data_IF_898403234036
#
_entry.id   IF_898403234036
#
_cell.length_a   1.000
_cell.length_b   1.000
_cell.length_c   1.000
_cell.angle_alpha   90.00
_cell.angle_beta   90.00
_cell.angle_gamma   90.00
#
_symmetry.space_group_name_H-M   'P 1'
#
loop_
_entity.id
_entity.type
_entity.pdbx_description
1 polymer ?
#
# COMPACT_ATOMS: atom_id res chain seq x y z
N UNK A 1 -13.35 7.65 -15.62
CA UNK A 1 -13.07 8.98 -14.78
C UNK A 1 -11.71 9.30 -14.92
N UNK A 2 -10.51 8.95 -14.74
CA UNK A 2 -9.09 9.30 -15.43
C UNK A 2 -8.69 9.33 -16.47
N UNK A 3 -10.03 9.03 -17.45
CA UNK A 3 -9.20 9.22 -19.21
C UNK A 3 -10.25 10.67 -19.73
N UNK A 4 -10.99 11.52 -18.53
CA UNK A 4 -11.75 12.50 -18.51
C UNK A 4 -10.52 13.55 -18.44
N UNK A 5 -9.58 13.25 -17.45
CA UNK A 5 -8.13 14.34 -17.14
C UNK A 5 -7.67 14.47 -18.29
N UNK A 6 -7.57 15.87 -18.57
CA UNK A 6 -6.60 16.62 -19.60
C UNK A 6 -5.89 17.12 -19.14
N UNK A 7 -5.49 17.52 -18.14
CA UNK A 7 -4.49 17.71 -16.96
C UNK A 7 -3.18 17.26 -17.85
N UNK A 8 -1.94 17.72 -17.85
CA UNK A 8 -0.74 17.66 -18.37
C UNK A 8 -0.02 16.63 -17.19
N UNK A 9 0.35 15.84 -16.97
CA UNK A 9 1.34 14.47 -15.78
C UNK A 9 2.43 15.51 -14.91
N UNK A 10 2.55 15.92 -15.47
CA UNK A 10 3.76 17.16 -14.78
C UNK A 10 2.51 18.03 -13.41
N UNK A 11 1.74 18.78 -14.30
CA UNK A 11 0.96 19.58 -13.49
C UNK A 11 0.37 18.69 -12.69
N UNK A 12 -0.46 17.44 -13.28
CA UNK A 12 -0.83 16.36 -11.82
C UNK A 12 0.02 16.40 -10.48
N UNK A 13 0.43 15.84 -11.12
CA UNK A 13 2.16 15.79 -9.97
C UNK A 13 1.64 16.62 -8.97
N UNK A 14 1.95 18.23 -9.43
CA UNK A 14 2.00 19.66 -8.65
C UNK A 14 0.86 19.58 -7.92
N UNK A 15 -0.44 19.45 -8.28
CA UNK A 15 -1.72 19.83 -8.26
C UNK A 15 -1.89 18.48 -6.56
N UNK A 16 -1.15 17.61 -6.59
CA UNK A 16 -1.39 16.43 -5.59
C UNK A 16 -0.61 16.59 -4.61
N UNK A 17 0.44 17.42 -5.02
CA UNK A 17 1.86 17.49 -3.91
C UNK A 17 0.84 18.20 -3.25
N UNK A 18 0.35 19.81 -3.53
CA UNK A 18 -0.12 20.45 -3.19
C UNK A 18 -1.25 20.06 -2.10
N UNK A 19 -2.14 19.15 -2.07
CA UNK A 19 -3.35 18.75 -1.48
C UNK A 19 -3.28 17.39 -0.60
N UNK A 20 -2.50 16.76 -0.86
CA UNK A 20 -2.24 15.30 -0.52
C UNK A 20 -1.68 15.36 0.77
N UNK A 21 -1.55 14.50 2.14
CA UNK A 21 -0.92 14.50 3.23
C UNK A 21 -1.08 12.78 3.36
N UNK A 22 0.47 12.57 3.78
CA UNK A 22 0.71 11.49 4.67
C UNK A 22 -0.20 11.21 5.69
N UNK A 23 -0.89 9.84 5.99
CA UNK A 23 -1.90 9.57 7.05
C UNK A 23 -0.70 9.45 8.62
N UNK A 24 -1.19 9.64 9.72
CA UNK A 24 -0.17 10.73 10.62
C UNK A 24 0.69 9.14 10.90
N UNK A 25 2.06 9.41 11.61
CA UNK A 25 2.83 8.97 12.21
C UNK A 25 3.63 7.63 11.02
N UNK A 26 3.56 7.93 9.56
CA UNK A 26 3.83 7.13 8.29
C UNK A 26 5.52 7.17 8.51
N UNK A 27 5.91 8.46 8.64
CA UNK A 27 7.22 8.87 8.80
C UNK A 27 8.29 8.22 9.38
N UNK A 28 6.90 7.86 11.03
CA UNK A 28 8.11 7.09 12.28
C UNK A 28 8.03 5.70 11.67
N UNK A 29 6.67 4.94 11.14
CA UNK A 29 6.97 3.80 10.85
C UNK A 29 8.08 3.90 9.77
N UNK A 30 8.24 4.66 8.69
CA UNK A 30 9.03 4.76 7.71
C UNK A 30 10.82 4.36 8.45
N UNK A 31 11.02 5.19 8.93
CA UNK A 31 12.23 5.34 9.67
C UNK A 31 12.61 4.12 10.73
N UNK A 32 11.95 3.55 11.33
CA UNK A 32 11.76 3.08 12.40
C UNK A 32 11.58 1.41 11.46
N UNK A 33 11.21 0.99 10.40
CA UNK A 33 11.31 0.30 9.76
C UNK A 33 12.77 0.01 9.04
N UNK A 34 13.67 1.03 8.72
CA UNK A 34 14.88 1.48 8.25
C UNK A 34 15.36 0.66 9.37
N UNK A 35 15.55 1.32 9.98
CA UNK A 35 16.78 1.20 11.50
C UNK A 35 16.30 -0.41 11.90
N UNK A 36 15.27 -0.87 11.37
CA UNK A 36 15.14 -2.29 12.40
C UNK A 36 15.10 -3.51 11.07
N UNK A 37 16.17 -3.10 9.85
CA UNK A 37 15.32 -3.61 8.67
C UNK A 37 14.12 -4.56 8.19
N UNK A 38 13.36 -3.54 8.29
CA UNK A 38 11.76 -4.37 8.07
C UNK A 38 10.69 -3.61 6.51
N UNK A 39 11.28 -4.98 5.72
CA UNK A 39 11.28 -4.30 4.06
C UNK A 39 9.70 -3.23 3.80
N UNK A 40 9.53 -2.34 3.78
CA UNK A 40 7.97 -1.94 3.01
C UNK A 40 7.88 -1.97 1.62
N UNK A 41 6.95 -2.54 0.99
CA UNK A 41 6.31 -2.47 -0.20
C UNK A 41 5.09 -1.77 -0.80
N UNK A 42 5.03 -1.02 -1.00
CA UNK A 42 3.22 -0.07 -1.48
C UNK A 42 3.14 -0.73 -2.49
N UNK A 43 2.13 -1.45 -2.81
CA UNK A 43 1.14 -1.97 -3.73
C UNK A 43 -0.29 -0.76 -3.87
N UNK A 44 0.33 -0.58 -5.18
CA UNK A 44 -1.11 0.52 -5.57
C UNK A 44 -1.74 0.87 -7.18
N UNK A 45 -3.01 0.84 -7.51
CA UNK A 45 -3.43 1.15 -8.74
C UNK A 45 -3.09 2.54 -8.91
N UNK A 46 -2.31 3.41 -8.28
CA UNK A 46 -1.74 4.63 -8.68
C UNK A 46 -0.81 4.52 -9.97
N UNK A 47 0.11 5.35 -9.68
CA UNK A 47 1.24 5.56 -10.55
C UNK A 47 2.29 5.92 -9.92
N UNK A 48 3.33 5.53 -10.22
CA UNK A 48 4.81 5.40 -9.30
C UNK A 48 5.42 6.54 -9.44
N UNK A 49 5.27 7.51 -10.17
CA UNK A 49 6.11 9.01 -10.38
C UNK A 49 5.19 9.79 -9.64
N UNK A 50 3.90 9.50 -9.10
CA UNK A 50 3.26 10.44 -8.37
C UNK A 50 3.48 10.03 -6.83
N UNK A 51 3.65 8.60 -6.72
CA UNK A 51 3.69 8.10 -5.19
C UNK A 51 5.48 8.53 -4.65
N UNK A 52 6.03 8.40 -5.82
CA UNK A 52 7.49 8.64 -5.69
C UNK A 52 7.69 10.08 -5.13
N UNK A 53 7.10 11.09 -6.11
CA UNK A 53 7.04 12.42 -5.76
C UNK A 53 6.19 13.02 -4.47
N UNK A 54 5.52 12.35 -4.00
CA UNK A 54 4.46 12.48 -2.73
C UNK A 54 5.53 12.03 -1.42
N UNK A 55 6.43 10.90 -1.88
CA UNK A 55 7.18 10.34 -0.64
C UNK A 55 8.46 11.67 -0.58
N UNK A 56 8.80 11.32 -1.61
CA UNK A 56 9.90 12.70 -1.64
C UNK A 56 9.84 13.66 -1.19
N UNK A 57 8.52 14.50 -1.66
CA UNK A 57 8.16 15.44 -0.68
C UNK A 57 8.11 15.69 0.69
N UNK A 58 7.49 14.63 1.50
CA UNK A 58 7.02 14.26 3.03
C UNK A 58 8.35 14.21 3.82
N UNK A 59 8.93 12.90 3.11
CA UNK A 59 10.24 12.75 3.58
C UNK A 59 11.80 13.51 3.86
N UNK A 60 11.48 14.17 2.54
CA UNK A 60 12.59 15.35 2.05
C UNK A 60 13.96 14.79 1.11
N UNK A 61 13.46 13.56 1.11
CA UNK A 61 14.47 13.04 0.32
C UNK A 61 13.97 11.39 -0.67
N UNK A 62 14.48 11.20 -1.37
CA UNK A 62 13.66 9.93 -2.67
C UNK A 62 14.17 8.40 -1.36
N UNK A 63 12.87 7.95 -1.68
CA UNK A 63 13.04 6.55 -0.78
C UNK A 63 14.01 6.03 -0.64
N UNK A 64 14.76 5.53 0.40
CA UNK A 64 15.82 4.67 1.01
C UNK A 64 15.45 3.11 0.08
N UNK A 65 16.36 2.07 -0.08
CA UNK A 65 15.90 0.88 -0.65
C UNK A 65 15.34 -0.06 0.05
N UNK A 66 15.10 0.00 1.68
CA UNK A 66 13.95 -0.61 1.82
C UNK A 66 12.60 -0.47 1.87
N UNK A 67 12.23 0.68 1.14
CA UNK A 67 10.61 0.59 0.46
C UNK A 67 10.93 0.27 -0.89
N UNK A 68 10.05 -0.44 -1.62
CA UNK A 68 9.60 -0.49 -2.77
C UNK A 68 8.49 -0.15 -3.14
N UNK A 69 8.24 0.65 -4.30
CA UNK A 69 6.88 0.93 -4.64
C UNK A 69 6.41 0.04 -5.96
N UNK A 70 5.55 -1.01 -6.14
CA UNK A 70 5.09 -1.90 -7.35
C UNK A 70 3.34 -0.64 -7.68
N UNK A 71 3.35 -0.32 -8.50
CA UNK A 71 2.17 0.34 -9.28
C UNK A 71 2.19 0.68 -10.38
N UNK A 72 0.87 0.95 -11.40
CA UNK A 72 1.10 1.14 -12.35
C UNK A 72 2.26 2.44 -13.17
N UNK A 73 2.23 2.75 -14.34
CA UNK A 73 3.01 3.63 -14.57
C UNK A 73 2.36 4.33 -15.67
N UNK A 74 2.83 5.65 -16.33
CA UNK A 74 1.95 6.75 -17.01
C UNK A 74 3.00 6.78 -18.27
N UNK A 75 2.17 6.55 -19.57
CA UNK A 75 2.84 6.36 -20.63
C UNK A 75 2.11 7.30 -21.66
N UNK A 76 2.48 7.53 -22.83
CA UNK A 76 2.05 8.65 -24.07
C UNK A 76 0.58 7.87 -24.22
N UNK A 77 -0.45 9.01 -24.76
CA UNK A 77 -1.58 8.72 -25.40
C UNK A 77 -1.47 9.57 -26.61
N UNK A 78 -1.69 8.50 -27.34
CA UNK A 78 -1.60 8.36 -28.65
C UNK A 78 -0.45 9.39 -29.58
N UNK A 79 0.76 8.73 -29.10
CA UNK A 79 2.01 9.16 -29.44
C UNK A 79 2.29 10.61 -28.93
N UNK A 80 1.71 10.80 -28.20
CA UNK A 80 1.67 12.34 -27.28
C UNK A 80 2.49 12.41 -26.46
N UNK A 81 3.23 13.73 -26.08
CA UNK A 81 4.40 13.65 -24.66
C UNK A 81 3.24 14.06 -23.15
N UNK A 82 3.99 13.02 -22.71
CA UNK A 82 2.95 12.82 -21.27
C UNK A 82 2.49 14.29 -20.24
N UNK A 83 3.50 15.49 -20.59
CA UNK A 83 3.35 16.59 -19.96
C UNK A 83 2.63 17.92 -20.85
N UNK A 84 1.83 17.08 -22.06
CA UNK A 84 1.03 17.87 -23.17
C UNK A 84 -0.10 17.64 -22.26
N UNK A 85 -1.13 18.61 -22.76
CA UNK A 85 -2.68 18.48 -22.75
C UNK A 85 -3.22 17.18 -23.23
N UNK A 86 -3.80 16.38 -22.15
CA UNK A 86 -4.30 15.20 -22.99
C UNK A 86 -3.22 13.97 -23.02
N UNK A 87 -1.97 14.06 -22.57
CA UNK A 87 -0.68 13.27 -23.41
C UNK A 87 -0.41 11.98 -22.55
N UNK A 88 -1.10 12.37 -21.76
CA UNK A 88 -1.13 10.81 -20.61
C UNK A 88 -2.33 9.85 -20.78
N UNK A 89 -2.03 8.71 -20.49
CA UNK A 89 -3.27 7.64 -20.18
C UNK A 89 -2.17 6.29 -19.26
N UNK A 90 -3.13 5.45 -18.54
CA UNK A 90 -2.32 4.45 -17.85
C UNK A 90 -1.73 3.13 -18.49
N UNK A 91 -0.61 3.03 -18.43
CA UNK A 91 0.09 1.57 -18.19
C UNK A 91 -0.12 0.57 -17.13
N UNK A 92 -1.21 -0.13 -17.59
CA UNK A 92 -1.64 -0.84 -16.41
C UNK A 92 -0.99 -2.18 -16.34
N UNK A 93 -0.58 -2.55 -15.26
CA UNK A 93 0.82 -3.91 -15.26
C UNK A 93 0.33 -5.05 -15.57
N UNK A 94 -1.03 -5.22 -15.08
CA UNK A 94 -2.08 -6.67 -15.66
C UNK A 94 -3.49 -5.86 -16.06
N UNK A 95 -4.21 -6.99 -16.64
CA UNK A 95 -5.50 -7.09 -17.28
C UNK A 95 -6.54 -7.15 -16.07
N UNK A 96 -6.34 -7.29 -14.81
CA UNK A 96 -6.87 -7.24 -14.09
C UNK A 96 -8.10 -5.90 -13.86
N UNK A 97 -9.14 -5.85 -12.97
CA UNK A 97 -10.68 -5.12 -12.95
C UNK A 97 -9.60 -3.69 -12.72
N UNK A 98 -8.50 -3.34 -11.43
CA UNK A 98 -8.18 -2.79 -11.08
C UNK A 98 -6.77 -2.08 -11.84
N UNK A 99 -6.34 -2.93 -13.02
CA UNK A 99 -5.00 -3.09 -13.85
C UNK A 99 -3.95 -2.86 -12.64
N UNK A 100 -4.28 -3.31 -11.33
CA UNK A 100 -3.02 -4.38 -10.58
C UNK A 100 -3.66 -4.97 -9.48
N UNK A 101 -3.46 -6.43 -9.81
CA UNK A 101 -3.68 -7.70 -9.05
C UNK A 101 -2.58 -7.92 -8.07
N UNK A 102 -3.05 -7.25 -6.85
CA UNK A 102 -1.23 -6.77 -5.61
C UNK A 102 -1.64 -8.61 -4.96
N UNK A 103 -2.36 -9.29 -5.18
CA UNK A 103 -2.16 -10.74 -4.84
C UNK A 103 -0.93 -10.95 -5.66
N UNK A 104 -0.85 -10.71 -6.94
CA UNK A 104 0.23 -11.35 -7.95
C UNK A 104 1.82 -11.27 -7.53
N UNK A 105 1.95 -9.74 -6.71
CA UNK A 105 3.29 -9.36 -5.87
C UNK A 105 3.47 -10.16 -4.73
N UNK A 106 1.97 -10.88 -3.70
CA UNK A 106 2.50 -11.34 -2.54
C UNK A 106 2.64 -13.06 -2.89
N UNK A 107 2.03 -13.93 -3.55
CA UNK A 107 2.09 -14.96 -3.95
C UNK A 107 3.35 -15.81 -3.70
N UNK A 108 4.44 -14.91 -4.31
CA UNK A 108 5.63 -15.77 -4.38
C UNK A 108 6.35 -16.30 -2.72
N UNK A 109 5.65 -14.74 -2.38
CA UNK A 109 7.05 -14.71 -0.72
C UNK A 109 5.62 -15.67 0.08
N UNK A 110 4.56 -15.36 -0.27
CA UNK A 110 3.52 -16.65 0.49
C UNK A 110 3.63 -18.20 0.01
N UNK A 111 3.53 -18.24 -1.23
CA UNK A 111 4.66 -20.05 -1.72
C UNK A 111 6.03 -20.00 -0.71
N UNK A 112 6.89 -19.29 -0.37
CA UNK A 112 8.19 -19.63 0.21
C UNK A 112 7.65 -20.50 1.46
N UNK A 113 9.01 -21.56 1.70
CA UNK A 113 8.81 -22.98 3.12
C UNK A 113 8.88 -22.11 4.45
N UNK A 114 7.93 -22.32 5.28
CA UNK A 114 8.24 -22.38 6.44
C UNK A 114 9.83 -22.17 6.82
N UNK A 115 10.12 -21.08 8.00
CA UNK A 115 11.42 -20.70 8.18
C UNK A 115 11.98 -19.92 7.17
N UNK A 116 11.94 -19.73 5.95
CA UNK A 116 12.38 -18.84 4.85
C UNK A 116 11.25 -17.71 4.43
N UNK A 117 10.07 -18.01 4.61
CA UNK A 117 8.70 -16.66 4.42
C UNK A 117 8.77 -16.02 5.78
N UNK A 118 8.80 -14.64 5.11
CA UNK A 118 8.91 -13.72 6.04
C UNK A 118 7.78 -13.10 6.61
N UNK A 119 6.91 -12.87 7.76
CA UNK A 119 5.99 -12.83 8.39
C UNK A 119 5.55 -11.81 7.15
N UNK A 120 4.10 -11.54 6.57
CA UNK A 120 3.70 -10.45 5.92
C UNK A 120 2.49 -9.81 6.39
N UNK A 121 2.70 -8.71 7.05
CA UNK A 121 1.53 -7.87 7.24
C UNK A 121 1.03 -6.61 6.00
N UNK A 122 -0.25 -6.84 5.69
CA UNK A 122 -0.64 -5.95 5.03
C UNK A 122 -2.08 -4.71 5.41
N UNK A 123 -1.56 -3.80 4.84
CA UNK A 123 -2.23 -2.13 5.71
C UNK A 123 -2.96 -1.86 4.21
N UNK A 124 -4.12 -1.92 4.37
CA UNK A 124 -5.40 -1.11 3.08
C UNK A 124 -6.49 -0.89 3.56
N UNK A 125 -7.21 -0.29 2.55
CA UNK A 125 -8.24 0.81 2.99
C UNK A 125 -9.13 0.23 1.89
N UNK A 126 -9.45 -0.01 0.52
CA UNK A 126 -9.76 -0.31 -0.53
C UNK A 126 -10.24 -1.77 -0.58
N UNK A 127 -11.19 -2.63 -1.43
CA UNK A 127 -12.00 -3.25 -1.90
C UNK A 127 -10.71 -4.02 -2.62
N UNK A 128 -9.84 -3.43 -3.27
CA UNK A 128 -9.08 -3.85 -4.21
C UNK A 128 -7.84 -4.78 -3.64
N UNK A 129 -7.92 -4.50 -2.16
CA UNK A 129 -6.71 -4.84 -1.60
C UNK A 129 -7.25 -6.41 -0.88
N UNK A 130 -8.59 -6.47 -0.90
CA UNK A 130 -8.72 -8.25 -0.47
C UNK A 130 -7.88 -9.10 -0.93
N UNK A 131 -7.80 -9.50 -2.28
CA UNK A 131 -7.39 -10.61 -2.76
C UNK A 131 -5.71 -10.77 -2.24
N UNK A 132 -4.96 -9.39 -2.09
CA UNK A 132 -3.63 -9.45 -1.37
C UNK A 132 -3.67 -9.53 -0.06
N UNK A 133 -4.52 -9.31 0.49
CA UNK A 133 -4.77 -9.44 2.05
C UNK A 133 -4.94 -10.52 2.76
N UNK A 134 -5.59 -11.56 1.84
CA UNK A 134 -5.59 -12.97 2.07
C UNK A 134 -4.71 -13.93 2.32
N UNK A 135 -3.77 -13.11 1.31
CA UNK A 135 -2.01 -14.27 1.18
C UNK A 135 -1.34 -13.58 2.49
N UNK A 136 -1.81 -13.03 3.20
CA UNK A 136 -1.01 -12.18 4.76
C UNK A 136 -1.12 -13.11 5.57
N UNK A 137 -0.06 -12.99 6.37
CA UNK A 137 -0.44 -12.86 8.23
C UNK A 137 -1.54 -12.38 9.26
N UNK A 138 -1.35 -11.18 8.27
CA UNK A 138 -1.89 -10.22 9.41
C UNK A 138 -2.47 -9.26 8.78
N UNK A 139 -3.71 -8.71 8.79
CA UNK A 139 -4.54 -8.01 7.57
C UNK A 139 -4.51 -6.44 8.82
N UNK A 140 -4.30 -5.20 8.82
CA UNK A 140 -4.73 -4.51 8.89
C UNK A 140 -5.66 -3.62 8.02
N UNK A 141 -7.37 -3.12 8.55
CA UNK A 141 -7.73 -2.47 7.72
C UNK A 141 -8.37 -0.96 8.76
N UNK A 142 -7.97 -0.19 7.29
CA UNK A 142 -8.66 1.45 7.78
C UNK A 142 -9.89 1.34 8.48
N UNK A 143 -10.21 2.34 9.64
CA UNK A 143 -11.17 2.68 10.21
C UNK A 143 -12.51 3.22 9.01
N UNK A 144 -13.55 2.94 9.14
CA UNK A 144 -14.40 3.85 8.67
C UNK A 144 -14.39 3.82 6.71
N UNK A 145 -13.20 2.17 6.45
CA UNK A 145 -13.26 2.21 5.11
C UNK A 145 -13.78 0.95 4.55
N UNK A 146 -14.11 1.31 3.43
CA UNK A 146 -15.17 -0.56 2.77
C UNK A 146 -14.17 -2.03 2.99
N UNK A 147 -12.72 -1.82 3.15
CA UNK A 147 -12.32 -2.87 3.48
C UNK A 147 -12.54 -3.54 4.68
N UNK A 148 -12.79 -2.40 5.81
CA UNK A 148 -13.46 -3.19 7.06
C UNK A 148 -14.92 -3.86 6.90
N UNK A 149 -15.78 -2.74 5.79
CA UNK A 149 -17.11 -3.44 5.96
C UNK A 149 -17.02 -4.81 4.89
N UNK A 150 -16.25 -5.02 4.09
CA UNK A 150 -15.86 -6.50 3.42
C UNK A 150 -15.55 -7.33 4.30
N UNK A 151 -14.54 -7.31 5.37
CA UNK A 151 -13.60 -8.34 6.06
C UNK A 151 -15.42 -8.53 6.94
N UNK A 152 -15.94 -7.58 7.46
CA UNK A 152 -17.20 -7.90 8.50
C UNK A 152 -18.09 -9.08 7.66
N UNK A 153 -18.40 -8.40 6.86
CA UNK A 153 -19.09 -9.30 5.39
C UNK A 153 -18.86 -10.63 5.10
N UNK A 154 -17.67 -11.13 5.25
CA UNK A 154 -17.06 -12.00 4.59
C UNK A 154 -16.25 -13.42 5.46
N UNK A 155 -16.48 -12.58 7.30
CA UNK A 155 -15.65 -13.06 8.52
C UNK A 155 -14.26 -13.47 8.10
N UNK A 156 -13.63 -12.37 7.58
CA UNK A 156 -12.51 -12.32 7.42
C UNK A 156 -11.36 -11.81 8.63
N UNK A 157 -10.79 -11.97 8.96
CA UNK A 157 -10.13 -11.66 10.47
C UNK A 157 -9.12 -10.50 9.62
N UNK A 158 -9.03 -9.45 10.47
CA UNK A 158 -8.67 -8.03 10.38
C UNK A 158 -8.74 -7.35 11.46
N UNK A 159 -7.54 -6.61 11.73
CA UNK A 159 -7.13 -6.04 12.82
C UNK A 159 -7.27 -4.14 12.35
N UNK A 160 -8.67 -3.59 13.23
CA UNK A 160 -8.28 -2.09 12.71
C UNK A 160 -7.21 -1.21 13.01
N UNK A 161 -7.26 0.20 11.48
CA UNK A 161 -6.32 0.90 12.81
C UNK A 161 -6.88 2.18 12.33
N UNK A 162 -6.56 3.12 12.53
CA UNK A 162 -7.11 4.93 12.72
C UNK A 162 -5.94 5.61 12.14
N UNK A 163 -4.48 4.98 11.86
CA UNK A 163 -3.76 5.92 11.53
C UNK A 163 -2.84 4.85 11.76
N UNK A 164 -0.82 5.42 11.64
CA UNK A 164 -0.18 4.70 11.32
C UNK A 164 0.54 3.94 12.71
N UNK A 165 0.30 4.77 13.68
CA UNK A 165 0.80 4.57 15.34
C UNK A 165 0.74 3.10 15.82
N UNK A 166 -0.85 2.78 15.36
CA UNK A 166 -1.35 1.44 15.72
C UNK A 166 -0.58 0.22 15.32
N UNK A 167 -0.61 0.33 13.45
CA UNK A 167 0.92 -0.11 12.67
C UNK A 167 1.92 -0.50 13.03
N UNK A 168 2.38 0.79 13.63
CA UNK A 168 4.01 0.82 14.36
C UNK A 168 4.08 -0.08 15.45
N UNK A 169 3.07 0.31 16.51
CA UNK A 169 3.27 -0.16 17.92
C UNK A 169 3.27 -1.71 17.89
N UNK A 170 2.04 -2.44 16.53
CA UNK A 170 1.70 -3.85 17.03
C UNK A 170 3.14 -4.36 15.83
N UNK A 171 3.62 -4.04 14.80
CA UNK A 171 4.45 -4.46 14.04
C UNK A 171 6.16 -4.35 14.90
N UNK A 172 6.13 -3.46 15.93
CA UNK A 172 7.69 -3.62 16.60
C UNK A 172 6.98 -4.41 17.95
N UNK A 173 5.77 -5.04 18.49
CA UNK A 173 5.70 -6.09 19.39
C UNK A 173 5.84 -7.48 18.61
N UNK A 174 5.33 -7.36 17.21
CA UNK A 174 5.48 -8.70 16.80
C UNK A 174 7.05 -8.73 16.26
N UNK A 175 8.07 -7.85 16.15
CA UNK A 175 9.34 -8.19 15.65
C UNK A 175 10.01 -8.47 17.03
N UNK A 176 9.94 -7.72 18.21
CA UNK A 176 10.09 -8.35 19.31
C UNK A 176 9.78 -9.06 20.23
N UNK A 177 9.06 -10.02 19.29
CA UNK A 177 8.56 -11.34 19.96
C UNK A 177 7.65 -11.23 20.97
N UNK A 178 6.89 -9.88 21.37
CA UNK A 178 6.10 -9.69 22.46
C UNK A 178 4.73 -10.92 22.06
N UNK A 179 4.35 -10.89 20.80
CA UNK A 179 3.09 -11.17 20.08
C UNK A 179 3.57 -11.76 18.59
N UNK A 180 2.79 -12.90 18.43
CA UNK A 180 2.79 -13.39 17.18
C UNK A 180 1.78 -12.80 16.22
N UNK A 181 1.96 -12.66 14.66
CA UNK A 181 1.24 -11.86 14.01
C UNK A 181 -0.59 -12.51 13.94
N UNK A 182 -0.62 -14.28 14.49
CA UNK A 182 -1.09 -14.66 14.38
C UNK A 182 -2.13 -14.58 15.43
N UNK A 183 -1.38 -13.85 16.78
CA UNK A 183 -2.65 -13.70 18.07
C UNK A 183 -3.47 -12.11 17.69
N UNK A 184 -2.65 -11.59 16.61
CA UNK A 184 -2.93 -10.25 16.88
C UNK A 184 -4.03 -10.65 15.93
N UNK A 185 -4.12 -11.67 14.30
CA UNK A 185 -5.04 -11.46 13.83
C UNK A 185 -6.60 -12.46 14.87
N UNK A 186 -6.47 -13.70 15.96
CA UNK A 186 -7.61 -13.80 16.37
C UNK A 186 -7.48 -12.72 17.14
N UNK A 187 -7.32 -12.29 18.17
CA UNK A 187 -7.83 -11.28 18.85
C UNK A 187 -9.20 -10.58 18.13
N UNK A 188 -8.37 -9.70 17.07
CA UNK A 188 -9.47 -9.09 15.96
C UNK A 188 -11.08 -9.64 15.61
N UNK A 189 -10.56 -11.22 15.25
CA UNK A 189 -11.48 -12.37 14.96
C UNK A 189 -12.67 -12.09 15.83
N UNK A 190 -12.76 -12.30 17.56
CA UNK A 190 -13.18 -12.34 18.89
C UNK A 190 -13.99 -10.67 19.16
N UNK A 191 -13.76 -9.38 18.60
CA UNK A 191 -14.51 -8.31 19.28
C UNK A 191 -13.62 -7.97 20.10
N UNK A 192 -12.56 -8.72 21.09
CA UNK A 192 -11.74 -7.96 22.23
C UNK A 192 -10.74 -7.23 21.85
#
# INVERSE_FOLDING_TARGET
MLESIKTPYDECIEILLKSMKLDPYFEEFYYWAQDNNVPIVILSSGMRPIISALLEKFLGHKPASHLTIISNEPASRDGKDINSEGGWQIEYRDDSHFGHDKSLEIKPYAALPDGERPILLYAGDGVSDLSAAAETDLLFAKQGKDLVTYCQRKGMPYTTFENWSTILSTTKDILNGKVSAGEVAAKASLGL
#
